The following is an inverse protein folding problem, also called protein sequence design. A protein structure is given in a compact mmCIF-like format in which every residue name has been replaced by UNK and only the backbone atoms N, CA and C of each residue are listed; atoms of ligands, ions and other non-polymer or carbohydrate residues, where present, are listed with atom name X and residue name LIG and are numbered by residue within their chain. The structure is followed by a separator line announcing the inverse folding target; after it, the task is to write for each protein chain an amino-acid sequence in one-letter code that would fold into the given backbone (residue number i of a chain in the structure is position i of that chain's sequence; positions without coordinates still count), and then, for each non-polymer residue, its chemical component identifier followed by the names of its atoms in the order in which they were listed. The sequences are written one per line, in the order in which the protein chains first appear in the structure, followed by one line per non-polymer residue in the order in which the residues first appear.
data_IF_673699323213
#
_entry.id   IF_673699323213
#
_cell.length_a   1.000
_cell.length_b   1.000
_cell.length_c   1.000
_cell.angle_alpha   90.00
_cell.angle_beta   90.00
_cell.angle_gamma   90.00
#
_symmetry.space_group_name_H-M   'P 1'
#
loop_
_entity.id
_entity.type
_entity.pdbx_description
1 polymer ?
#
# COMPACT_ATOMS: atom_id res chain seq x y z
N UNK A 1 -21.01 57.10 41.13
CA UNK A 1 -21.35 55.83 41.13
C UNK A 1 -20.68 55.46 40.12
N UNK A 2 -19.75 54.47 39.93
CA UNK A 2 -19.01 53.82 38.77
C UNK A 2 -19.41 52.50 38.73
N UNK A 3 -20.73 52.06 37.67
CA UNK A 3 -20.62 50.37 37.51
C UNK A 3 -19.90 50.22 36.56
N UNK A 4 -18.87 49.45 36.94
CA UNK A 4 -18.16 48.51 35.66
C UNK A 4 -18.61 47.47 35.75
N UNK A 5 -19.01 47.28 34.17
CA UNK A 5 -19.31 46.64 32.82
C UNK A 5 -18.05 45.42 33.09
N UNK A 6 -18.26 44.08 33.83
CA UNK A 6 -17.09 43.24 33.58
C UNK A 6 -17.62 42.52 32.12
N UNK A 7 -16.88 42.90 30.97
CA UNK A 7 -17.07 41.43 30.23
C UNK A 7 -15.98 40.85 29.97
N UNK A 8 -16.40 39.33 30.77
CA UNK A 8 -15.46 37.98 30.39
C UNK A 8 -15.35 37.52 29.16
N UNK A 9 -14.62 38.34 28.45
CA UNK A 9 -14.10 37.22 27.24
C UNK A 9 -13.52 36.07 27.73
N UNK A 10 -14.19 34.91 27.22
CA UNK A 10 -13.76 33.62 26.84
C UNK A 10 -13.27 33.54 25.89
N UNK A 11 -11.59 34.00 25.80
CA UNK A 11 -10.67 33.17 24.81
C UNK A 11 -10.79 31.77 24.55
N UNK A 12 -11.82 31.63 23.90
CA UNK A 12 -11.97 30.40 23.13
C UNK A 12 -10.61 30.25 21.93
N UNK A 13 -9.57 29.22 22.43
CA UNK A 13 -8.48 29.29 22.11
C UNK A 13 -8.72 28.47 20.94
N UNK A 14 -8.47 28.52 19.38
CA UNK A 14 -8.85 27.60 18.50
C UNK A 14 -8.07 26.72 18.73
N UNK A 15 -7.97 25.13 19.64
CA UNK A 15 -7.11 24.22 19.07
C UNK A 15 -6.88 23.83 18.47
N UNK A 16 -6.04 24.25 17.03
CA UNK A 16 -5.28 23.99 15.86
C UNK A 16 -5.06 22.29 16.23
N UNK A 17 -6.51 21.55 15.88
CA UNK A 17 -6.46 20.01 15.47
C UNK A 17 -4.81 20.17 14.11
N UNK A 18 -3.66 20.47 14.96
CA UNK A 18 -2.78 19.92 13.62
C UNK A 18 -2.84 18.51 13.71
N UNK A 19 -3.21 18.34 12.64
CA UNK A 19 -3.67 16.54 12.51
C UNK A 19 -2.01 16.00 12.11
N UNK A 20 -2.07 14.98 13.61
CA UNK A 20 -0.70 14.47 13.49
C UNK A 20 -0.47 13.64 12.39
N UNK A 21 0.33 14.39 11.98
CA UNK A 21 1.49 13.60 10.50
C UNK A 21 1.84 12.33 11.06
N UNK A 22 1.40 11.48 10.62
CA UNK A 22 2.37 9.84 10.74
C UNK A 22 3.54 9.95 10.49
N UNK A 23 4.09 10.15 11.25
CA UNK A 23 6.08 10.25 11.68
C UNK A 23 6.37 9.27 12.20
N UNK A 24 6.93 8.41 11.49
CA UNK A 24 7.88 7.03 11.81
C UNK A 24 9.04 7.69 11.94
N UNK A 25 9.63 7.23 13.20
CA UNK A 25 11.38 7.15 13.72
C UNK A 25 11.66 6.20 13.88
N UNK A 26 12.85 5.56 13.11
CA UNK A 26 13.41 4.30 13.30
C UNK A 26 14.49 5.00 12.15
N UNK A 27 15.69 3.38 12.79
CA UNK A 27 16.86 3.31 12.56
C UNK A 27 16.61 2.40 10.99
N UNK A 28 16.73 3.11 9.78
CA UNK A 28 16.36 1.95 8.77
C UNK A 28 17.59 1.48 7.51
N UNK A 29 18.40 2.76 8.28
CA UNK A 29 19.96 2.49 7.10
C UNK A 29 21.12 1.90 7.82
N UNK A 30 20.79 1.80 9.52
CA UNK A 30 21.52 0.97 10.53
C UNK A 30 22.78 1.70 11.10
N UNK A 31 22.58 3.02 11.24
CA UNK A 31 23.90 3.76 11.81
C UNK A 31 23.34 4.20 13.43
N UNK A 32 22.67 3.76 14.06
CA UNK A 32 22.20 3.84 15.41
C UNK A 32 21.49 5.29 15.61
N UNK A 33 21.26 5.91 14.56
CA UNK A 33 20.34 7.47 14.56
C UNK A 33 19.23 6.93 13.94
N UNK A 34 18.27 7.85 14.66
CA UNK A 34 16.90 7.97 13.91
C UNK A 34 16.66 8.22 12.92
N UNK A 35 15.98 7.80 11.83
CA UNK A 35 15.70 8.38 10.25
C UNK A 35 14.22 8.36 10.68
N UNK A 36 13.64 9.22 10.04
CA UNK A 36 12.08 9.90 9.85
C UNK A 36 11.63 9.84 8.46
N UNK A 37 10.39 9.21 8.53
CA UNK A 37 9.79 9.10 7.77
C UNK A 37 8.24 9.21 7.85
N UNK A 38 7.62 9.84 6.90
CA UNK A 38 6.27 10.52 7.40
C UNK A 38 5.55 10.69 5.43
N UNK A 39 4.18 10.82 5.54
CA UNK A 39 3.64 11.01 3.90
C UNK A 39 2.92 12.72 4.27
N UNK A 40 4.03 13.50 3.31
CA UNK A 40 3.54 14.85 2.97
C UNK A 40 2.06 14.95 2.40
N UNK A 41 1.28 14.71 2.71
CA UNK A 41 -0.57 14.75 2.17
C UNK A 41 -0.38 15.53 1.54
N UNK A 42 0.49 16.70 1.27
CA UNK A 42 0.18 17.98 0.76
C UNK A 42 0.55 18.12 -0.59
N UNK A 43 1.88 17.30 -1.31
CA UNK A 43 2.34 17.07 -2.20
C UNK A 43 2.36 15.41 -2.57
N UNK A 44 1.31 14.93 -1.81
CA UNK A 44 1.07 13.53 -1.97
C UNK A 44 2.36 12.50 -2.48
N UNK A 45 3.55 12.69 -1.07
CA UNK A 45 4.80 11.96 -1.34
C UNK A 45 4.77 11.49 -0.59
N UNK A 46 5.80 10.12 0.11
CA UNK A 46 6.36 9.76 0.84
C UNK A 46 7.91 10.52 1.05
N UNK A 47 7.91 10.81 2.21
CA UNK A 47 9.28 11.51 2.65
C UNK A 47 10.03 10.50 3.27
N UNK A 48 11.68 10.57 3.22
CA UNK A 48 13.09 9.83 4.16
C UNK A 48 13.90 10.76 4.24
N UNK A 49 13.92 10.76 5.30
CA UNK A 49 15.11 11.58 6.09
C UNK A 49 16.30 10.46 6.93
N UNK A 50 17.69 10.53 6.16
CA UNK A 50 18.01 9.17 6.39
C UNK A 50 19.46 10.51 7.31
N UNK A 51 19.83 9.69 8.51
CA UNK A 51 20.86 10.02 9.37
C UNK A 51 22.13 10.14 8.84
N UNK A 52 22.41 8.30 8.02
CA UNK A 52 23.99 8.33 7.39
C UNK A 52 24.24 9.38 6.34
N UNK A 53 22.91 9.69 6.17
CA UNK A 53 23.11 10.97 4.59
C UNK A 53 22.71 12.48 5.31
N UNK A 54 22.99 12.74 6.44
CA UNK A 54 22.93 13.92 7.02
C UNK A 54 21.58 15.06 6.94
N UNK A 55 20.11 13.71 6.73
CA UNK A 55 19.13 14.67 6.93
C UNK A 55 18.66 14.79 5.50
N UNK A 56 19.30 14.55 4.47
CA UNK A 56 18.94 14.64 2.90
C UNK A 56 17.49 14.50 3.05
N UNK A 57 16.59 15.15 2.06
CA UNK A 57 15.40 14.80 1.64
C UNK A 57 15.66 13.45 0.58
N UNK A 58 15.42 12.24 0.90
CA UNK A 58 14.93 11.35 -0.10
C UNK A 58 12.91 11.69 -0.52
N UNK A 59 12.54 11.19 -1.75
CA UNK A 59 11.16 11.27 -1.67
C UNK A 59 10.89 10.42 -2.69
N UNK A 60 9.58 10.53 -2.84
CA UNK A 60 8.38 9.41 -3.87
C UNK A 60 8.49 10.83 -5.35
N UNK A 61 7.87 9.74 -6.06
CA UNK A 61 6.97 11.14 -7.01
C UNK A 61 5.90 10.75 -6.59
N UNK A 62 5.10 12.43 -7.20
CA UNK A 62 3.88 12.40 -6.45
C UNK A 62 2.92 10.84 -6.33
N UNK A 63 1.98 10.84 -5.56
CA UNK A 63 0.68 9.64 -5.70
C UNK A 63 -0.53 9.72 -5.48
N UNK A 64 -0.74 9.67 -6.93
CA UNK A 64 -2.29 10.89 -7.01
C UNK A 64 -3.79 9.97 -6.61
N UNK A 65 -3.47 8.62 -6.72
CA UNK A 65 -4.57 8.02 -5.92
C UNK A 65 -4.23 7.80 -3.91
N UNK A 66 -3.80 8.88 -3.41
CA UNK A 66 -3.26 8.32 -2.15
C UNK A 66 -4.39 8.45 -1.28
N UNK A 67 -5.30 7.41 -0.50
CA UNK A 67 -6.06 7.73 0.13
C UNK A 67 -6.23 8.48 1.48
N UNK A 68 -6.85 9.74 1.49
CA UNK A 68 -6.42 10.82 2.31
C UNK A 68 -6.54 9.73 4.32
N UNK A 69 -7.66 8.76 4.31
CA UNK A 69 -7.63 8.76 5.60
C UNK A 69 -7.32 7.00 6.47
N UNK A 70 -7.17 6.52 5.10
CA UNK A 70 -7.20 5.09 5.12
C UNK A 70 -5.59 4.71 4.40
N UNK A 71 -5.04 5.77 4.16
CA UNK A 71 -3.28 5.59 3.81
C UNK A 71 -2.05 5.68 4.94
N UNK A 72 -1.57 5.04 4.77
CA UNK A 72 -0.58 5.44 6.42
C UNK A 72 0.95 4.59 5.90
N UNK A 73 2.05 5.27 6.81
CA UNK A 73 3.23 4.59 6.76
C UNK A 73 3.49 3.80 8.13
N UNK A 74 3.30 2.52 8.24
CA UNK A 74 3.84 1.32 9.27
C UNK A 74 4.98 1.08 9.66
N UNK A 75 5.62 0.67 10.40
CA UNK A 75 7.23 0.18 10.38
C UNK A 75 7.21 -1.56 9.78
N UNK A 76 8.26 -1.73 9.10
CA UNK A 76 8.46 -3.38 8.95
C UNK A 76 9.88 -3.26 9.89
N UNK A 77 9.85 -5.21 10.12
CA UNK A 77 11.54 -5.44 10.42
C UNK A 77 12.75 -4.91 9.86
N UNK A 78 12.57 -4.32 8.66
CA UNK A 78 13.82 -4.21 8.14
C UNK A 78 13.06 -2.83 6.69
N UNK A 79 12.60 -2.14 7.10
CA UNK A 79 11.81 -0.64 6.83
C UNK A 79 11.04 -0.23 7.45
N UNK A 80 10.33 0.21 6.48
CA UNK A 80 8.75 0.79 6.73
C UNK A 80 7.93 0.28 5.43
N UNK A 81 6.31 0.28 5.28
CA UNK A 81 5.23 0.20 4.65
C UNK A 81 4.62 1.16 4.22
N UNK A 82 4.39 1.69 2.88
CA UNK A 82 3.08 2.20 2.89
C UNK A 82 2.05 1.57 2.25
N UNK A 83 1.03 1.60 3.19
CA UNK A 83 -0.50 0.91 3.10
C UNK A 83 -1.25 2.30 2.46
N UNK A 84 -1.79 1.76 1.03
CA UNK A 84 -2.99 2.67 0.68
C UNK A 84 -4.14 1.54 0.30
N UNK A 85 -5.27 2.32 1.36
CA UNK A 85 -6.25 1.31 1.41
C UNK A 85 -7.67 1.94 0.73
N UNK A 86 -8.38 1.43 0.00
CA UNK A 86 -9.90 1.95 -0.30
C UNK A 86 -11.26 0.55 0.34
N UNK A 87 -12.26 1.39 0.50
CA UNK A 87 -13.51 0.07 0.59
C UNK A 87 -13.43 -0.98 0.63
N UNK A 88 -12.87 -1.22 -1.10
CA UNK A 88 -12.90 -2.39 -1.87
C UNK A 88 -11.65 -3.05 -2.55
N UNK A 89 -10.71 -2.38 -2.19
CA UNK A 89 -9.80 -2.75 -2.71
C UNK A 89 -8.26 -1.82 -2.25
N UNK A 90 -7.21 -2.52 -2.01
CA UNK A 90 -6.15 -1.84 -1.12
C UNK A 90 -4.62 -2.42 -1.87
N UNK A 91 -3.89 -1.63 -1.38
CA UNK A 91 -2.27 -2.29 -1.57
C UNK A 91 -1.47 -2.05 -0.74
N UNK A 92 -0.33 -2.69 -0.53
CA UNK A 92 0.71 -2.27 0.33
C UNK A 92 2.32 -2.33 -0.40
N UNK A 93 3.20 -1.24 -0.47
CA UNK A 93 4.79 -1.67 -0.73
C UNK A 93 5.64 -0.94 0.29
N UNK A 94 6.08 -2.16 0.02
CA UNK A 94 7.41 -2.52 1.48
C UNK A 94 8.78 -1.82 0.94
N UNK A 95 9.68 -1.14 2.12
CA UNK A 95 10.62 -0.36 1.47
C UNK A 95 11.62 -0.90 2.66
N UNK A 96 12.97 -0.78 2.09
CA UNK A 96 13.80 -1.22 2.94
C UNK A 96 15.32 -0.11 2.42
N UNK A 97 16.17 0.16 3.13
CA UNK A 97 17.56 0.86 2.68
C UNK A 97 18.36 -0.42 2.31
N UNK A 98 18.86 -0.07 0.81
CA UNK A 98 20.09 -1.02 0.34
C UNK A 98 21.06 -0.32 0.32
N UNK A 99 21.85 -0.93 1.09
CA UNK A 99 23.28 -0.37 1.81
C UNK A 99 24.45 0.12 0.71
N UNK A 100 24.58 -0.80 -0.81
CA UNK A 100 25.28 -0.84 -1.68
C UNK A 100 24.98 0.77 -2.65
N UNK A 101 23.75 0.82 -2.52
CA UNK A 101 23.38 2.22 -3.77
C UNK A 101 23.06 3.29 -2.94
N UNK A 102 22.83 2.89 -1.33
CA UNK A 102 22.55 4.08 -0.26
C UNK A 102 20.89 4.61 -1.02
N UNK A 103 20.13 3.84 -1.11
CA UNK A 103 19.19 3.95 -1.60
C UNK A 103 17.82 3.42 -0.71
N UNK A 104 16.98 3.89 -1.05
CA UNK A 104 15.45 2.88 -0.40
C UNK A 104 14.94 2.33 -1.87
N UNK A 105 15.23 1.13 -1.02
CA UNK A 105 14.83 0.23 -2.62
C UNK A 105 13.16 -0.49 -1.99
N UNK A 106 12.23 -0.45 -3.00
CA UNK A 106 10.48 -1.40 -3.18
C UNK A 106 11.11 -3.25 -2.68
N UNK A 107 10.66 -3.83 -1.97
CA UNK A 107 10.83 -5.35 -2.29
C UNK A 107 9.78 -6.09 -1.96
N UNK A 108 9.00 -5.66 -1.84
CA UNK A 108 7.43 -6.28 -1.85
C UNK A 108 5.99 -5.19 -1.94
N UNK A 109 5.15 -5.90 -2.85
CA UNK A 109 4.17 -5.47 -2.34
C UNK A 109 2.96 -6.70 -2.60
N UNK A 110 1.72 -5.76 -1.54
CA UNK A 110 0.93 -6.92 -1.59
C UNK A 110 -0.69 -6.00 -2.26
N UNK A 111 -1.62 -6.84 -2.86
CA UNK A 111 -2.68 -6.21 -2.34
C UNK A 111 -4.02 -6.95 -2.34
N UNK A 112 -5.12 -6.72 -1.85
CA UNK A 112 -6.36 -7.15 -1.80
C UNK A 112 -7.47 -6.63 -2.64
N UNK A 113 -8.52 -7.54 -2.80
CA UNK A 113 -10.07 -6.86 -3.80
C UNK A 113 -11.12 -7.82 -2.91
N UNK A 114 -12.27 -6.95 -3.13
CA UNK A 114 -13.26 -7.70 -2.63
C UNK A 114 -14.17 -7.74 -3.55
N UNK A 115 -13.65 -7.93 -4.75
CA UNK A 115 -14.25 -8.19 -6.25
C UNK A 115 -15.96 -7.22 -6.18
N UNK A 116 -17.21 -7.90 -7.44
CA UNK A 116 -17.63 -7.20 -7.90
C UNK A 116 -19.32 -7.61 -6.58
N UNK A 117 -20.63 -6.87 -6.64
CA UNK A 117 -21.49 -7.73 -5.40
C UNK A 117 -21.64 -9.02 -5.23
N UNK A 118 -21.16 -9.88 -6.27
CA UNK A 118 -21.28 -11.48 -5.78
C UNK A 118 -19.76 -11.82 -5.37
N UNK A 119 -19.02 -10.60 -5.38
CA UNK A 119 -17.62 -11.05 -4.55
C UNK A 119 -16.39 -11.70 -5.84
N UNK A 120 -16.71 -11.35 -7.34
CA UNK A 120 -16.19 -12.31 -8.22
C UNK A 120 -14.85 -11.27 -8.53
N UNK A 121 -13.97 -11.90 -8.61
CA UNK A 121 -12.66 -11.37 -8.57
C UNK A 121 -11.39 -10.93 -6.97
N UNK A 122 -12.51 -11.58 -5.83
CA UNK A 122 -12.32 -11.32 -4.60
C UNK A 122 -10.85 -12.25 -4.39
N UNK A 123 -10.10 -11.37 -3.65
CA UNK A 123 -8.88 -12.41 -2.99
C UNK A 123 -7.55 -11.54 -3.12
N UNK A 124 -6.47 -12.08 -2.84
CA UNK A 124 -5.04 -11.13 -2.09
C UNK A 124 -4.18 -11.79 -2.96
N UNK A 125 -3.16 -10.92 -3.35
CA UNK A 125 -1.76 -11.56 -3.47
C UNK A 125 -0.50 -10.79 -2.86
N UNK A 126 0.64 -11.38 -3.29
CA UNK A 126 1.81 -10.69 -2.85
C UNK A 126 3.33 -11.08 -3.72
N UNK A 127 3.49 -9.91 -4.15
CA UNK A 127 5.21 -9.88 -4.88
C UNK A 127 6.22 -9.70 -4.06
N UNK A 128 7.14 -10.88 -3.69
CA UNK A 128 8.51 -10.52 -3.16
C UNK A 128 9.37 -9.70 -4.63
N UNK A 129 9.80 -8.59 -4.54
CA UNK A 129 10.62 -7.90 -5.67
C UNK A 129 12.08 -8.42 -5.66
N UNK A 130 12.58 -8.76 -4.72
CA UNK A 130 14.12 -9.45 -4.47
C UNK A 130 14.04 -10.32 -5.62
N UNK A 131 12.90 -11.65 -5.25
CA UNK A 131 13.32 -13.20 -6.00
C UNK A 131 12.31 -13.09 -6.92
N UNK A 132 11.66 -12.08 -7.16
CA UNK A 132 10.38 -12.15 -7.98
C UNK A 132 9.12 -13.21 -7.78
N UNK A 133 8.86 -13.89 -6.93
CA UNK A 133 7.66 -14.62 -6.38
C UNK A 133 6.37 -14.22 -5.95
N UNK A 134 5.48 -14.75 -6.98
CA UNK A 134 4.50 -14.44 -6.61
C UNK A 134 3.34 -15.14 -6.30
N UNK A 135 2.78 -14.95 -5.36
CA UNK A 135 1.54 -15.77 -4.76
C UNK A 135 0.33 -15.15 -4.75
N UNK A 136 -0.97 -15.59 -4.98
CA UNK A 136 -2.35 -15.63 -5.21
C UNK A 136 -3.56 -16.10 -4.88
N UNK A 137 -4.60 -15.90 -3.79
CA UNK A 137 -5.03 -16.33 -3.39
C UNK A 137 -6.75 -15.52 -3.85
N UNK A 138 -7.46 -16.18 -4.83
CA UNK A 138 -8.32 -15.42 -5.45
C UNK A 138 -9.43 -16.56 -5.59
N UNK A 139 -10.91 -15.69 -5.71
CA UNK A 139 -12.04 -16.21 -6.17
C UNK A 139 -12.45 -15.81 -7.32
N UNK A 140 -13.60 -16.98 -7.56
CA UNK A 140 -14.60 -16.23 -9.18
C UNK A 140 -16.03 -17.26 -8.95
N UNK A 141 -16.79 -16.14 -9.36
CA UNK A 141 -18.12 -17.06 -9.28
C UNK A 141 -18.47 -17.50 -10.68
N UNK A 142 -19.01 -18.89 -10.46
CA UNK A 142 -19.40 -19.55 -10.98
C UNK A 142 -21.25 -19.22 -11.26
N UNK A 143 -22.07 -18.64 -12.27
CA UNK A 143 -23.32 -18.45 -12.32
C UNK A 143 -24.19 -20.26 -12.54
N UNK A 144 -23.36 -21.58 -12.96
CA UNK A 144 -23.80 -22.67 -13.34
C UNK A 144 -23.39 -23.44 -12.61
N UNK A 145 -22.66 -22.92 -10.86
CA UNK A 145 -22.45 -23.75 -9.96
C UNK A 145 -23.79 -24.19 -8.86
N UNK A 146 -24.36 -24.93 -8.33
CA UNK A 146 -24.90 -25.22 -7.29
C UNK A 146 -26.37 -25.72 -8.22
N UNK A 147 -26.53 -26.19 -9.30
CA UNK A 147 -28.06 -26.20 -10.10
C UNK A 147 -28.26 -24.90 -10.55
N UNK A 148 -27.00 -24.19 -11.41
CA UNK A 148 -27.48 -22.17 -11.61
C UNK A 148 -27.85 -21.63 -10.56
N UNK A 149 -27.80 -22.10 -9.28
CA UNK A 149 -28.30 -21.00 -8.04
C UNK A 149 -26.92 -19.73 -8.10
N UNK A 150 -25.78 -20.49 -8.66
CA UNK A 150 -23.95 -19.79 -8.84
C UNK A 150 -23.43 -19.95 -7.40
N UNK A 151 -22.29 -19.90 -7.19
CA UNK A 151 -21.34 -20.08 -6.04
C UNK A 151 -19.80 -19.23 -6.37
N UNK A 152 -19.52 -18.67 -5.50
CA UNK A 152 -18.27 -18.33 -5.45
C UNK A 152 -17.44 -19.18 -5.07
N UNK A 153 -16.46 -19.44 -5.96
CA UNK A 153 -15.17 -20.79 -5.79
C UNK A 153 -14.03 -20.14 -6.02
N UNK A 154 -13.43 -20.61 -4.72
CA UNK A 154 -12.04 -20.00 -4.19
C UNK A 154 -11.51 -20.93 -5.52
N UNK A 155 -9.80 -20.34 -5.97
CA UNK A 155 -9.57 -20.92 -6.77
C UNK A 155 -7.91 -21.29 -6.45
N UNK A 156 -7.68 -22.34 -6.65
CA UNK A 156 -5.89 -23.29 -6.45
C UNK A 156 -5.36 -21.65 -5.92
N UNK A 157 -4.32 -21.67 -5.35
CA UNK A 157 -3.46 -20.62 -4.94
C UNK A 157 -1.98 -20.80 -6.00
N UNK A 158 -1.97 -19.61 -6.34
CA UNK A 158 -1.22 -18.79 -8.28
C UNK A 158 -0.26 -19.07 -7.42
N UNK A 159 1.22 -19.75 -7.79
CA UNK A 159 2.60 -19.60 -7.35
C UNK A 159 3.39 -19.55 -8.77
N UNK A 160 3.74 -18.61 -9.19
CA UNK A 160 4.71 -18.30 -10.13
C UNK A 160 5.95 -16.76 -10.31
N UNK A 161 6.74 -16.93 -11.00
CA UNK A 161 7.09 -15.56 -11.45
C UNK A 161 6.53 -14.00 -11.90
N UNK A 162 6.91 -13.05 -10.82
CA UNK A 162 6.75 -12.01 -11.44
C UNK A 162 7.58 -11.06 -11.24
N UNK A 163 8.73 -10.52 -12.42
CA UNK A 163 10.00 -10.20 -11.93
C UNK A 163 9.55 -8.67 -12.66
N UNK A 164 10.15 -8.02 -11.79
CA UNK A 164 10.30 -6.22 -11.83
C UNK A 164 11.59 -6.00 -11.73
N UNK A 165 11.58 -4.63 -12.75
CA UNK A 165 13.13 -4.34 -12.60
C UNK A 165 13.27 -3.47 -11.13
N UNK A 166 14.77 -3.35 -10.76
CA UNK A 166 14.74 -2.48 -9.58
C UNK A 166 14.53 -1.26 -9.69
N UNK A 167 13.67 -0.72 -8.33
CA UNK A 167 12.18 0.86 -8.05
C UNK A 167 12.89 1.47 -6.80
N UNK A 168 13.29 2.28 -6.82
CA UNK A 168 13.78 2.91 -5.80
C UNK A 168 12.79 3.82 -5.25
N UNK A 169 13.00 4.44 -4.07
CA UNK A 169 11.79 5.52 -3.66
C UNK A 169 11.49 6.60 -4.62
N UNK A 170 12.09 7.37 -5.58
CA UNK A 170 12.14 8.51 -6.04
C UNK A 170 11.44 7.89 -7.47
N UNK A 171 11.48 6.24 -7.40
CA UNK A 171 10.95 6.34 -9.14
C UNK A 171 9.15 6.05 -8.86
N UNK A 172 8.89 5.75 -7.45
CA UNK A 172 7.66 5.73 -7.00
C UNK A 172 6.29 6.21 -6.91
N UNK A 173 5.81 5.66 -8.16
CA UNK A 173 4.11 6.66 -7.68
C UNK A 173 3.09 5.42 -8.32
N UNK A 174 2.12 5.67 -8.38
CA UNK A 174 1.15 4.81 -8.89
C UNK A 174 1.13 3.84 -9.86
N UNK A 175 1.65 4.47 -11.04
CA UNK A 175 2.04 3.29 -11.99
C UNK A 175 2.90 2.15 -11.82
N UNK A 176 3.35 2.06 -10.36
CA UNK A 176 4.10 0.46 -10.20
C UNK A 176 2.70 -0.38 -9.12
N UNK A 177 1.65 -0.09 -8.93
CA UNK A 177 1.35 -0.81 -7.96
C UNK A 177 0.08 -1.25 -8.94
N UNK A 178 -0.01 -0.40 -10.16
CA UNK A 178 -0.76 -0.28 -11.51
C UNK A 178 -0.69 -1.72 -12.07
N UNK A 179 0.82 -1.32 -12.81
CA UNK A 179 1.82 -2.41 -13.43
C UNK A 179 1.44 -4.25 -12.86
N UNK A 180 1.51 -4.05 -10.94
CA UNK A 180 1.15 -5.09 -10.13
C UNK A 180 -0.28 -5.27 -10.53
N UNK A 181 -1.05 -4.78 -10.23
CA UNK A 181 -2.42 -5.05 -10.55
C UNK A 181 -2.47 -5.62 -11.59
N UNK A 182 -2.15 -5.10 -12.81
CA UNK A 182 -2.69 -5.68 -14.51
C UNK A 182 -2.21 -6.80 -14.76
N UNK A 183 -0.68 -7.48 -14.33
CA UNK A 183 -0.01 -8.83 -13.80
C UNK A 183 -0.84 -9.35 -13.64
N UNK A 184 -1.22 -9.16 -12.10
CA UNK A 184 -2.10 -10.00 -11.58
C UNK A 184 -3.64 -10.74 -11.94
N UNK A 185 -4.11 -9.53 -12.95
CA UNK A 185 -5.38 -9.49 -13.53
C UNK A 185 -5.13 -10.57 -14.82
N UNK A 186 -3.96 -10.77 -15.40
CA UNK A 186 -4.02 -11.43 -16.46
C UNK A 186 -3.29 -13.23 -15.98
N UNK A 187 -2.82 -13.05 -14.66
CA UNK A 187 -2.77 -14.11 -14.00
C UNK A 187 -4.27 -14.84 -13.42
N UNK A 188 -4.78 -14.12 -13.26
CA UNK A 188 -6.49 -14.82 -12.97
C UNK A 188 -6.95 -15.22 -13.60
N UNK A 189 -7.40 -14.62 -14.93
CA UNK A 189 -8.18 -14.67 -16.28
C UNK A 189 -7.61 -16.03 -16.58
N UNK A 190 -6.20 -16.45 -16.78
CA UNK A 190 -5.32 -17.23 -16.90
C UNK A 190 -5.61 -18.78 -16.06
N UNK A 191 -5.64 -18.42 -15.02
CA UNK A 191 -5.97 -19.77 -14.13
C UNK A 191 -7.46 -19.73 -13.99
N UNK A 192 -8.60 -18.93 -13.98
CA UNK A 192 -10.11 -18.99 -13.75
C UNK A 192 -10.43 -19.95 -15.05
N UNK A 193 -9.48 -19.13 -16.04
CA UNK A 193 -9.98 -20.48 -17.52
C UNK A 193 -9.80 -21.14 -17.31
N UNK A 194 -8.77 -21.87 -16.70
CA UNK A 194 -7.57 -23.45 -16.87
C UNK A 194 -8.91 -24.00 -15.81
N UNK A 195 -9.37 -23.72 -14.43
CA UNK A 195 -10.16 -24.48 -13.41
C UNK A 195 -11.73 -24.81 -13.46
N UNK A 196 -11.97 -23.26 -14.57
CA UNK A 196 -13.85 -23.40 -15.25
C UNK A 196 -13.91 -24.94 -16.31
N UNK A 197 -12.59 -25.04 -17.04
CA UNK A 197 -12.29 -26.15 -18.17
C UNK A 197 -12.41 -27.12 -17.25
N UNK A 198 -11.55 -27.38 -16.13
CA UNK A 198 -11.54 -28.70 -15.17
C UNK A 198 -12.82 -29.28 -14.73
N UNK A 199 -13.57 -28.29 -14.42
CA UNK A 199 -15.14 -28.85 -13.73
C UNK A 199 -16.40 -28.81 -14.34
N UNK A 200 -16.13 -28.40 -15.88
CA UNK A 200 -16.64 -28.71 -17.34
C UNK A 200 -16.61 -30.18 -17.47
N UNK A 201 -15.63 -31.13 -17.41
CA UNK A 201 -15.04 -32.80 -17.73
C UNK A 201 -15.29 -33.32 -16.40
#
# INVERSE_FOLDING_TARGET
MKRILQIFIVLIFPCNFLAAQELLLKDIDFDSKKDSIFLDRKKSVIICKLSSQGFKIQKSLPIEYLNETSSGISETKNGFELNNNWMRTGYSAQFRFEKKDKRIRLIGMNRYEFGNAVNDGSGESSVNLLTGGYIGDWNYFDHFANNENGELIKMQKIKTKMVFRKIYLEDFNDEIPYDFTSKCAELYEKHKSVEMKKRKK
#
